data_IF_156936250582
#
_entry.id   IF_156936250582
#
_cell.length_a   1.000
_cell.length_b   1.000
_cell.length_c   1.000
_cell.angle_alpha   90.00
_cell.angle_beta   90.00
_cell.angle_gamma   90.00
#
_symmetry.space_group_name_H-M   'P 1'
#
loop_
_entity.id
_entity.type
_entity.pdbx_description
1 polymer ?
#
# COMPACT_ATOMS: atom_id res chain seq x y z
N UNK A 1 -20.63 -14.78 6.60
CA UNK A 1 -19.02 -15.44 6.63
C UNK A 1 -18.88 -16.36 5.22
N UNK A 2 -17.69 -16.31 4.48
CA UNK A 2 -17.37 -16.97 3.34
C UNK A 2 -17.73 -18.19 3.28
N UNK A 3 -18.51 -19.02 2.55
CA UNK A 3 -18.75 -20.16 2.82
C UNK A 3 -17.40 -21.26 2.93
N UNK A 4 -16.41 -21.11 2.09
CA UNK A 4 -15.13 -21.92 1.48
C UNK A 4 -13.86 -20.89 2.58
N UNK A 5 -12.94 -21.74 3.03
CA UNK A 5 -12.15 -20.86 3.79
C UNK A 5 -10.71 -21.14 2.57
N UNK A 6 -10.46 -20.08 1.74
CA UNK A 6 -9.67 -20.32 0.42
C UNK A 6 -8.22 -20.03 1.26
N UNK A 7 -6.86 -20.41 0.77
CA UNK A 7 -5.78 -20.05 1.23
C UNK A 7 -5.67 -18.79 0.17
N UNK A 8 -5.11 -17.49 1.13
CA UNK A 8 -4.87 -16.44 0.54
C UNK A 8 -3.01 -16.29 -0.01
N UNK A 9 -2.81 -17.48 0.05
CA UNK A 9 -1.01 -17.51 -0.61
C UNK A 9 -1.40 -18.86 -1.43
N UNK A 10 -1.86 -19.77 -1.68
CA UNK A 10 -2.06 -20.66 -2.56
C UNK A 10 -3.40 -20.72 -3.11
N UNK A 11 -3.93 -20.11 -3.20
CA UNK A 11 -5.15 -20.72 -4.04
C UNK A 11 -6.33 -22.16 -3.29
N UNK A 12 -5.68 -22.99 -2.49
CA UNK A 12 -5.93 -23.93 -2.40
C UNK A 12 -7.64 -24.02 -1.28
N UNK A 13 -8.53 -24.18 -1.60
CA UNK A 13 -9.70 -24.88 -0.82
C UNK A 13 -10.19 -25.07 -0.07
N UNK A 14 -10.68 -25.02 1.50
CA UNK A 14 -10.94 -25.48 2.68
C UNK A 14 -9.58 -26.46 3.17
N UNK A 15 -8.31 -25.89 2.72
CA UNK A 15 -7.08 -26.09 3.59
C UNK A 15 -6.74 -25.88 4.37
N UNK A 16 -7.65 -24.52 5.25
CA UNK A 16 -7.34 -23.81 6.31
C UNK A 16 -7.56 -24.53 7.76
N UNK A 17 -6.83 -24.36 8.94
CA UNK A 17 -6.97 -24.54 10.31
C UNK A 17 -6.57 -23.83 10.86
N UNK A 18 -6.94 -23.39 12.11
CA UNK A 18 -6.90 -22.26 13.02
C UNK A 18 -5.37 -22.75 13.96
N UNK A 19 -4.33 -21.87 14.18
CA UNK A 19 -3.41 -21.68 14.45
C UNK A 19 -2.89 -21.03 15.74
N UNK A 20 -3.83 -20.87 16.30
CA UNK A 20 -3.44 -20.02 17.77
C UNK A 20 -4.14 -18.97 17.48
N UNK A 21 -3.87 -17.78 18.26
CA UNK A 21 -4.16 -16.33 18.25
C UNK A 21 -2.70 -15.59 18.68
N UNK A 22 -3.24 -14.17 17.89
CA UNK A 22 -1.66 -13.13 17.80
C UNK A 22 -2.04 -12.38 19.13
N UNK A 23 -1.01 -11.85 19.49
CA UNK A 23 -1.51 -10.58 21.18
C UNK A 23 -2.25 -10.05 20.70
N UNK A 24 -3.29 -9.63 20.13
CA UNK A 24 -4.17 -8.44 19.37
C UNK A 24 -5.51 -9.55 19.63
N UNK A 25 -5.16 -10.53 20.04
CA UNK A 25 -6.69 -11.96 19.79
C UNK A 25 -7.15 -12.59 18.64
N UNK A 26 -6.36 -11.75 17.18
CA UNK A 26 -6.79 -12.21 15.85
C UNK A 26 -6.28 -13.73 15.95
N UNK A 27 -7.22 -14.17 15.15
CA UNK A 27 -6.85 -15.38 14.81
C UNK A 27 -6.43 -15.76 13.62
N UNK A 28 -5.10 -16.36 13.85
CA UNK A 28 -4.12 -17.47 12.55
C UNK A 28 -4.63 -17.81 12.15
N UNK A 29 -4.49 -19.10 11.06
CA UNK A 29 -4.78 -19.74 10.00
C UNK A 29 -3.11 -20.37 9.48
N UNK A 30 -3.36 -21.71 9.95
CA UNK A 30 -2.03 -22.74 8.68
C UNK A 30 -2.85 -23.08 7.83
N UNK A 31 -2.11 -22.92 6.60
CA UNK A 31 -2.86 -23.99 5.45
C UNK A 31 -2.06 -25.36 5.43
N UNK A 32 -2.62 -26.61 5.02
CA UNK A 32 -2.16 -27.85 5.19
C UNK A 32 -1.30 -27.96 3.91
N UNK A 33 -1.66 -27.11 3.08
CA UNK A 33 -1.09 -27.91 1.30
C UNK A 33 0.17 -27.27 1.27
N UNK A 34 0.24 -25.40 1.70
CA UNK A 34 1.18 -24.89 1.60
C UNK A 34 2.12 -24.67 3.03
N UNK A 35 1.28 -25.03 4.32
CA UNK A 35 2.08 -24.69 5.21
C UNK A 35 2.06 -23.66 5.96
N UNK A 36 2.26 -22.49 5.16
CA UNK A 36 2.05 -20.78 5.27
C UNK A 36 1.40 -20.69 6.57
N UNK A 37 1.49 -19.64 7.31
CA UNK A 37 0.67 -19.28 8.00
C UNK A 37 0.17 -17.68 7.87
N UNK A 38 -1.17 -17.24 8.38
CA UNK A 38 -1.48 -16.11 8.25
C UNK A 38 -2.72 -15.55 9.11
N UNK A 39 -3.13 -13.98 9.09
CA UNK A 39 -4.41 -13.87 9.13
C UNK A 39 -5.84 -13.40 8.19
N UNK A 40 -6.49 -13.70 8.48
CA UNK A 40 -7.57 -13.89 7.31
C UNK A 40 -7.63 -12.44 6.69
N UNK A 41 -8.25 -11.40 7.90
CA UNK A 41 -8.35 -10.11 7.52
C UNK A 41 -7.51 -8.89 8.01
N UNK A 42 -6.29 -9.64 7.42
CA UNK A 42 -5.06 -8.72 7.18
C UNK A 42 -4.58 -7.95 6.06
N UNK A 43 -4.89 -6.53 6.22
CA UNK A 43 -4.38 -6.07 5.43
C UNK A 43 -2.87 -5.79 5.54
N UNK A 44 -3.01 -4.80 4.28
CA UNK A 44 -1.37 -4.46 3.98
C UNK A 44 -0.88 -3.13 4.73
N UNK A 45 -1.43 -2.62 5.17
CA UNK A 45 -1.72 -1.95 6.70
C UNK A 45 -1.81 -2.58 7.86
N UNK A 46 -2.04 -3.59 8.33
CA UNK A 46 -2.28 -4.62 9.49
C UNK A 46 -0.40 -4.62 10.16
N UNK A 47 -0.03 -4.52 9.11
CA UNK A 47 1.85 -4.25 10.38
C UNK A 47 2.00 -3.16 10.59
N UNK A 48 1.20 -1.86 10.26
CA UNK A 48 1.56 -0.57 10.41
C UNK A 48 0.50 -0.28 12.00
N UNK A 49 1.46 0.88 12.29
CA UNK A 49 0.66 1.23 14.07
C UNK A 49 -0.52 1.71 13.99
N UNK A 50 -0.86 2.41 12.68
CA UNK A 50 -2.19 3.47 12.27
C UNK A 50 -3.42 2.30 11.43
N UNK A 51 -4.81 2.29 11.94
CA UNK A 51 -5.69 2.28 11.14
C UNK A 51 -5.80 2.30 9.68
N UNK A 52 -6.49 1.71 9.08
CA UNK A 52 -6.77 1.77 7.49
C UNK A 52 -7.46 2.40 7.19
N UNK A 53 -7.99 3.30 8.08
CA UNK A 53 -9.12 4.24 8.01
C UNK A 53 -8.14 5.88 8.14
N UNK A 54 -7.01 5.78 8.91
CA UNK A 54 -6.13 6.93 8.92
C UNK A 54 -5.49 6.98 7.18
N UNK A 55 -5.15 5.67 6.65
CA UNK A 55 -4.36 5.66 5.34
C UNK A 55 -5.28 6.07 4.46
N UNK A 56 -6.49 5.46 4.64
CA UNK A 56 -7.77 6.34 3.17
C UNK A 56 -7.92 8.00 3.47
N UNK A 57 -7.79 8.57 4.44
CA UNK A 57 -8.08 9.92 5.01
C UNK A 57 -6.54 10.57 3.90
N UNK A 58 -5.08 9.82 4.71
CA UNK A 58 -3.95 10.50 4.24
C UNK A 58 -4.22 10.21 2.54
N UNK A 59 -4.27 9.05 2.13
CA UNK A 59 -4.51 9.14 0.53
C UNK A 59 -5.44 10.30 -0.03
N UNK A 60 -6.55 10.61 0.52
CA UNK A 60 -7.66 11.60 0.48
C UNK A 60 -6.98 12.75 0.07
N UNK A 61 -6.08 13.42 1.21
CA UNK A 61 -5.71 14.56 1.38
C UNK A 61 -4.18 14.48 0.15
N UNK A 62 -3.60 13.39 0.04
CA UNK A 62 -2.65 13.44 -0.99
C UNK A 62 -3.61 14.00 -2.29
N UNK A 63 -4.45 13.21 -2.96
CA UNK A 63 -5.24 13.72 -3.69
C UNK A 63 -5.51 14.70 -3.92
N UNK A 64 -6.30 15.55 -2.94
CA UNK A 64 -6.62 17.17 -2.85
C UNK A 64 -4.96 18.00 -2.66
N UNK A 65 -4.16 17.56 -2.70
CA UNK A 65 -2.53 17.95 -3.25
C UNK A 65 -2.39 19.13 -1.73
N UNK A 66 -3.14 18.28 -0.72
CA UNK A 66 -2.84 19.20 0.58
C UNK A 66 -1.76 18.95 1.27
N UNK A 67 -0.75 19.86 1.77
CA UNK A 67 0.48 20.05 2.38
C UNK A 67 0.67 18.96 3.53
N UNK A 68 1.62 18.63 3.39
CA UNK A 68 2.18 17.20 4.58
C UNK A 68 1.85 18.23 5.99
N UNK A 69 2.71 18.85 6.29
CA UNK A 69 2.24 19.50 7.64
C UNK A 69 0.77 20.05 8.23
N UNK A 70 -0.31 20.02 7.05
CA UNK A 70 -1.37 20.08 6.97
C UNK A 70 -2.45 18.70 7.23
N UNK A 71 -1.59 18.09 6.43
CA UNK A 71 -1.89 16.44 6.62
C UNK A 71 -1.95 15.72 8.55
N UNK A 72 -0.58 16.45 8.51
CA UNK A 72 -0.34 15.58 10.31
C UNK A 72 -1.20 16.12 10.82
N UNK A 73 -1.13 17.52 10.74
CA UNK A 73 -2.20 17.76 11.89
C UNK A 73 -3.48 18.00 11.91
N UNK A 74 -4.09 17.35 10.89
CA UNK A 74 -5.96 16.68 10.78
C UNK A 74 -5.64 15.50 11.02
N UNK A 75 -4.69 15.05 10.92
CA UNK A 75 -4.78 13.36 11.17
C UNK A 75 -4.07 12.98 12.70
N UNK A 76 -3.70 14.11 12.98
CA UNK A 76 -2.72 14.08 14.70
C UNK A 76 -1.93 13.00 14.94
N UNK A 77 -1.03 13.11 13.70
CA UNK A 77 0.60 12.35 13.45
C UNK A 77 1.38 13.31 13.30
N UNK A 78 3.01 12.74 13.94
CA UNK A 78 4.45 13.41 13.37
C UNK A 78 4.43 13.92 12.18
N UNK A 79 4.82 14.77 11.63
CA UNK A 79 5.41 15.25 10.24
C UNK A 79 6.38 14.39 9.96
N UNK A 80 6.94 13.38 10.20
CA UNK A 80 8.27 12.26 9.88
C UNK A 80 7.14 11.26 9.48
N UNK A 81 6.22 10.58 10.48
CA UNK A 81 5.00 9.86 10.07
C UNK A 81 4.62 10.27 8.93
N UNK A 82 4.12 11.24 8.64
CA UNK A 82 3.18 11.64 7.10
C UNK A 82 4.56 11.65 6.56
N UNK A 83 5.55 12.23 6.25
CA UNK A 83 6.40 12.08 5.32
C UNK A 83 7.32 10.20 4.97
N UNK A 84 7.58 9.42 6.00
CA UNK A 84 7.56 7.85 5.86
C UNK A 84 5.95 7.49 5.21
N UNK A 85 4.63 7.55 5.08
CA UNK A 85 3.82 7.29 4.66
C UNK A 85 3.44 7.44 3.28
N UNK A 86 3.60 8.76 3.01
CA UNK A 86 3.67 9.33 1.60
C UNK A 86 5.09 8.93 0.85
N UNK A 87 6.25 8.20 1.72
CA UNK A 87 7.20 7.06 0.76
C UNK A 87 6.13 5.58 0.35
N UNK A 88 5.88 5.36 1.44
CA UNK A 88 4.96 4.14 1.39
C UNK A 88 4.21 3.87 0.29
N UNK A 89 3.20 4.97 0.23
CA UNK A 89 2.17 4.89 -1.14
C UNK A 89 2.91 4.87 -2.54
N UNK A 90 4.19 5.91 -2.43
CA UNK A 90 4.63 6.22 -3.82
C UNK A 90 5.67 4.76 -4.07
N UNK A 91 6.29 4.21 -3.24
CA UNK A 91 6.61 2.68 -2.87
C UNK A 91 5.77 1.68 -3.67
N UNK A 92 4.41 1.67 -3.12
CA UNK A 92 3.11 0.89 -3.58
C UNK A 92 2.76 0.92 -5.26
N UNK A 93 2.75 2.14 -5.63
CA UNK A 93 2.73 2.77 -7.03
C UNK A 93 3.56 2.45 -7.76
N UNK A 94 5.18 2.16 -7.36
CA UNK A 94 6.26 2.00 -8.38
C UNK A 94 6.41 1.27 -9.92
N UNK A 95 5.70 0.43 -9.28
CA UNK A 95 5.61 -0.68 -10.78
C UNK A 95 4.18 -0.18 -11.53
N UNK A 96 3.50 0.51 -10.81
CA UNK A 96 2.00 0.92 -11.23
C UNK A 96 1.56 0.81 -12.95
N UNK A 97 2.85 1.69 -13.69
CA UNK A 97 2.68 2.31 -14.46
C UNK A 97 3.45 1.05 -15.73
N UNK A 98 4.12 -0.03 -15.35
CA UNK A 98 5.10 -0.97 -16.14
C UNK A 98 3.63 -2.00 -16.21
N UNK A 99 2.14 -2.00 -15.97
CA UNK A 99 1.56 -3.00 -15.71
C UNK A 99 0.28 -1.77 -17.04
N UNK A 100 0.59 -0.82 -17.25
CA UNK A 100 -0.84 -0.03 -17.63
C UNK A 100 -0.14 -0.44 -19.47
N UNK A 101 -1.09 -1.35 -20.24
CA UNK A 101 -1.45 -0.98 -21.78
C UNK A 101 -2.23 -0.14 -22.18
N UNK A 102 -1.99 0.81 -23.04
CA UNK A 102 -2.42 1.41 -23.97
C UNK A 102 -2.89 0.82 -25.11
N UNK A 103 -4.21 0.99 -25.36
CA UNK A 103 -4.57 0.59 -27.15
C UNK A 103 -5.32 1.84 -27.58
N UNK A 104 -5.53 2.33 -28.97
CA UNK A 104 -6.52 2.74 -29.91
C UNK A 104 -5.44 4.26 -30.12
N UNK A 105 -6.46 5.47 -30.20
CA UNK A 105 -5.85 6.52 -30.39
C UNK A 105 -5.21 7.44 -29.06
N UNK A 106 -4.26 7.78 -28.88
CA UNK A 106 -3.22 8.13 -27.18
C UNK A 106 -3.19 9.50 -27.81
N UNK A 107 -3.60 10.40 -27.13
CA UNK A 107 -3.29 11.26 -26.91
C UNK A 107 -2.70 12.01 -25.90
N UNK A 108 -1.24 12.67 -25.76
CA UNK A 108 -0.08 12.86 -25.02
C UNK A 108 0.14 14.44 -24.97
N UNK A 109 0.29 15.21 -24.11
CA UNK A 109 0.25 16.79 -23.69
C UNK A 109 1.35 16.76 -22.99
N UNK A 110 1.66 17.92 -22.79
CA UNK A 110 2.99 18.58 -22.01
C UNK A 110 2.29 18.60 -20.87
N UNK A 111 2.89 18.91 -19.69
CA UNK A 111 2.92 19.64 -18.39
C UNK A 111 3.76 19.89 -17.86
N UNK A 112 4.14 21.21 -17.67
CA UNK A 112 5.35 22.27 -16.76
C UNK A 112 5.14 21.82 -15.54
N UNK A 113 6.37 21.34 -14.78
CA UNK A 113 6.60 21.32 -13.39
C UNK A 113 7.81 21.50 -12.90
N UNK A 114 7.84 22.77 -11.59
CA UNK A 114 9.05 23.25 -11.16
C UNK A 114 9.70 21.85 -10.15
N UNK A 115 10.25 21.39 -10.67
CA UNK A 115 11.38 20.23 -9.76
C UNK A 115 12.30 20.88 -9.12
N UNK A 116 12.40 20.95 -7.56
CA UNK A 116 13.52 20.96 -6.65
C UNK A 116 14.09 19.90 -6.12
N UNK A 117 14.89 19.37 -7.29
CA UNK A 117 15.95 18.51 -6.83
C UNK A 117 16.50 18.38 -5.82
N UNK A 118 16.59 18.39 -4.64
CA UNK A 118 17.26 18.01 -3.47
C UNK A 118 18.64 17.12 -3.60
N UNK A 119 19.90 17.55 -3.65
CA UNK A 119 21.18 15.80 -3.98
C UNK A 119 20.80 15.15 -2.76
N UNK A 120 19.35 14.09 -3.43
CA UNK A 120 20.32 12.86 -2.70
C UNK A 120 20.83 12.17 -4.03
N UNK A 121 21.58 11.11 -3.72
CA UNK A 121 22.59 10.76 -4.62
C UNK A 121 21.33 10.07 -5.75
N UNK A 122 21.86 10.21 -6.80
CA UNK A 122 21.11 9.59 -8.00
C UNK A 122 19.98 8.99 -8.17
N UNK A 123 18.90 9.88 -8.30
CA UNK A 123 17.76 9.34 -9.51
C UNK A 123 18.07 8.98 -10.58
N UNK A 124 18.66 8.20 -11.40
CA UNK A 124 18.69 8.59 -12.53
C UNK A 124 17.35 8.57 -13.39
N UNK A 125 17.25 9.65 -13.98
CA UNK A 125 16.19 9.75 -14.65
C UNK A 125 16.25 9.29 -15.87
N UNK A 126 16.09 7.37 -16.60
CA UNK A 126 15.84 7.07 -17.84
C UNK A 126 14.88 7.49 -18.47
N UNK A 127 15.50 8.64 -18.86
CA UNK A 127 14.63 8.96 -20.45
C UNK A 127 14.73 7.64 -21.04
N UNK A 128 13.93 6.52 -21.09
CA UNK A 128 13.93 5.12 -21.80
C UNK A 128 13.35 6.19 -22.74
N UNK A 129 13.96 6.23 -24.28
CA UNK A 129 13.93 6.56 -25.44
C UNK A 129 13.39 5.12 -25.92
#
# INVERSE_FOLDING_TARGET
>A
MPKHKICTKCGTVNSLIKNGRDINKKQRYKCKSCLKTFILDESTTSYLHHSDYLYKRFIGFMIDDVTLEVIARNLNINIKTALYYRYLIFESLRAYQDEVFLDGTILVDETFVELVIKNTSCIELTTKE
#
